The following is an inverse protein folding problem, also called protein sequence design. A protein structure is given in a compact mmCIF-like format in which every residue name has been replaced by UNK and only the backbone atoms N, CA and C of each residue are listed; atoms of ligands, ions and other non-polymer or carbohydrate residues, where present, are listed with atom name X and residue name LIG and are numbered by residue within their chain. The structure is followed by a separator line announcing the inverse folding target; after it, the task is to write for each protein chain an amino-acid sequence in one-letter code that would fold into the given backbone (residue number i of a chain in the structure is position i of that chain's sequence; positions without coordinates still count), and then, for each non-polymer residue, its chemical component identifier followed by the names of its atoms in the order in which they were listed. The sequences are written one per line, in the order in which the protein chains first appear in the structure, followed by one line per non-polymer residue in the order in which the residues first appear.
data_IF_252778414738
#
_entry.id   IF_252778414738
#
_cell.length_a   1.000
_cell.length_b   1.000
_cell.length_c   1.000
_cell.angle_alpha   90.00
_cell.angle_beta   90.00
_cell.angle_gamma   90.00
#
_symmetry.space_group_name_H-M   'P 1'
#
loop_
_entity.id
_entity.type
_entity.pdbx_description
1 polymer ?
#
# COMPACT_ATOMS: atom_id res chain seq x y z
N UNK A 1 -8.75 4.88 -12.40
CA UNK A 1 -8.49 4.16 -10.94
C UNK A 1 -8.09 5.06 -9.92
N UNK A 2 -8.13 5.06 -8.75
CA UNK A 2 -8.37 5.48 -7.53
C UNK A 2 -6.79 6.27 -6.95
N UNK A 3 -5.80 5.23 -7.73
CA UNK A 3 -4.62 5.39 -7.47
C UNK A 3 -4.07 6.95 -8.38
N UNK A 4 -4.98 6.88 -9.45
CA UNK A 4 -4.35 8.09 -10.26
C UNK A 4 -4.97 9.17 -9.89
N UNK A 5 -5.98 8.98 -9.74
CA UNK A 5 -7.07 10.50 -9.21
C UNK A 5 -6.43 11.18 -7.94
N UNK A 6 -5.74 10.06 -6.78
CA UNK A 6 -4.90 10.23 -5.53
C UNK A 6 -4.04 11.00 -5.62
N UNK A 7 -2.69 10.38 -7.18
CA UNK A 7 -1.11 11.36 -7.28
C UNK A 7 -1.70 12.52 -7.79
N UNK A 8 -2.98 12.53 -8.79
CA UNK A 8 -2.61 13.82 -9.24
C UNK A 8 -3.34 15.23 -8.06
N UNK A 9 -3.84 14.11 -6.94
CA UNK A 9 -4.39 15.54 -6.36
C UNK A 9 -2.95 15.58 -5.34
N UNK A 10 -2.17 15.35 -4.94
CA UNK A 10 -1.34 15.32 -3.98
C UNK A 10 0.16 15.51 -4.26
N UNK A 11 0.56 15.32 -5.60
CA UNK A 11 1.79 15.53 -6.30
C UNK A 11 2.22 14.27 -6.40
N UNK A 12 2.08 13.47 -5.70
CA UNK A 12 2.94 12.28 -5.31
C UNK A 12 3.02 11.19 -6.75
N UNK A 13 4.35 10.87 -6.92
CA UNK A 13 4.60 9.98 -8.08
C UNK A 13 4.22 8.44 -8.07
N UNK A 14 4.05 7.60 -9.31
CA UNK A 14 3.88 5.85 -8.65
C UNK A 14 5.07 5.35 -9.05
N UNK A 15 6.04 4.79 -8.56
CA UNK A 15 7.10 4.26 -9.18
C UNK A 15 6.31 3.46 -10.62
N UNK A 16 7.39 2.99 -11.73
CA UNK A 16 7.37 2.59 -12.83
C UNK A 16 7.06 1.18 -13.10
N UNK A 17 7.68 0.55 -11.92
CA UNK A 17 7.36 -1.31 -12.13
C UNK A 17 6.30 -1.54 -11.12
N UNK A 18 5.87 -0.10 -10.32
CA UNK A 18 4.92 -1.06 -9.44
C UNK A 18 3.01 -0.31 -10.45
N UNK A 19 3.36 0.67 -11.19
CA UNK A 19 2.14 0.99 -12.05
C UNK A 19 1.91 -0.06 -13.01
N UNK A 20 2.97 -0.27 -13.62
CA UNK A 20 2.69 -1.55 -14.68
C UNK A 20 2.28 -2.74 -14.16
N UNK A 21 2.49 -3.09 -12.98
CA UNK A 21 2.13 -4.67 -12.20
C UNK A 21 0.35 -4.10 -12.04
N UNK A 22 0.14 -3.07 -11.56
CA UNK A 22 -1.32 -2.73 -11.31
C UNK A 22 -2.00 -2.38 -12.75
N UNK A 23 -1.34 -1.77 -13.54
CA UNK A 23 -2.31 -1.89 -14.89
C UNK A 23 -2.49 -3.35 -15.60
N UNK A 24 -1.54 -4.25 -15.63
CA UNK A 24 -1.59 -5.25 -16.11
C UNK A 24 -2.60 -6.29 -15.57
N UNK A 25 -3.47 -6.28 -14.10
CA UNK A 25 -4.18 -7.03 -13.16
C UNK A 25 -5.36 -5.78 -12.97
N UNK A 26 -5.28 -4.43 -14.04
CA UNK A 26 -6.53 -3.48 -13.27
C UNK A 26 -7.66 -4.19 -13.50
N UNK A 27 -8.39 -5.31 -13.84
CA UNK A 27 -9.46 -6.17 -13.78
C UNK A 27 -9.59 -6.92 -13.17
N UNK A 28 -8.57 -7.42 -12.03
CA UNK A 28 -8.32 -7.90 -10.88
C UNK A 28 -8.17 -7.41 -9.70
N UNK A 29 -9.72 -7.01 -8.90
CA UNK A 29 -9.59 -6.14 -7.95
C UNK A 29 -8.59 -7.26 -6.81
N UNK A 30 -8.60 -8.44 -6.70
CA UNK A 30 -7.78 -9.06 -5.43
C UNK A 30 -6.14 -8.95 -5.76
N UNK A 31 -5.92 -9.05 -7.33
CA UNK A 31 -4.43 -9.01 -7.44
C UNK A 31 -4.07 -7.21 -7.19
N UNK A 32 -5.11 -6.38 -7.60
CA UNK A 32 -4.43 -5.25 -7.21
C UNK A 32 -4.51 -4.68 -5.80
N UNK A 33 -5.22 -5.04 -4.64
CA UNK A 33 -4.83 -5.17 -3.40
C UNK A 33 -3.90 -6.19 -2.44
N UNK A 34 -3.66 -7.34 -3.40
CA UNK A 34 -2.38 -7.76 -2.87
C UNK A 34 -1.25 -7.49 -3.67
N UNK A 35 -1.06 -6.52 -5.08
CA UNK A 35 0.31 -5.70 -5.29
C UNK A 35 0.47 -4.60 -3.91
N UNK A 36 -1.20 -3.53 -3.86
CA UNK A 36 -0.92 -2.50 -2.82
C UNK A 36 -0.52 -2.82 -1.42
N UNK A 37 -1.13 -4.46 -0.87
CA UNK A 37 -0.50 -4.38 0.34
C UNK A 37 1.07 -4.93 0.21
N UNK A 38 1.31 -5.69 -0.88
CA UNK A 38 2.56 -6.07 -0.77
C UNK A 38 4.04 -4.80 -0.67
N UNK A 39 3.61 -3.85 -1.75
CA UNK A 39 4.10 -2.58 -2.19
C UNK A 39 4.18 -1.85 -0.55
N UNK A 40 3.39 -1.41 0.16
CA UNK A 40 3.40 -0.70 1.71
C UNK A 40 3.47 -1.38 2.50
N UNK A 41 3.40 -2.97 2.57
CA UNK A 41 4.29 -3.64 3.61
C UNK A 41 5.85 -3.48 3.13
N UNK A 42 6.36 -3.57 2.19
CA UNK A 42 8.01 -3.56 1.80
C UNK A 42 8.01 -2.06 2.54
N UNK A 43 7.20 -1.37 1.88
CA UNK A 43 7.63 0.49 2.46
C UNK A 43 8.04 0.40 3.93
N UNK A 44 6.24 0.14 4.97
CA UNK A 44 6.71 0.40 6.16
C UNK A 44 7.92 -0.21 6.33
N UNK A 45 8.16 -1.40 6.33
CA UNK A 45 9.22 -2.38 7.21
C UNK A 45 10.81 -1.63 6.94
N UNK A 46 10.68 -1.00 5.83
CA UNK A 46 12.22 -0.09 5.29
C UNK A 46 11.75 1.31 6.28
N UNK A 47 10.95 1.63 6.06
CA UNK A 47 11.07 2.65 7.39
C UNK A 47 11.09 2.77 8.74
N UNK A 48 10.38 1.57 9.30
CA UNK A 48 10.74 1.01 10.74
C UNK A 48 12.41 0.53 10.67
N UNK A 49 12.78 -0.46 9.94
CA UNK A 49 14.15 -0.30 9.63
C UNK A 49 15.14 0.92 10.00
N UNK A 50 14.31 1.89 9.55
CA UNK A 50 15.24 3.33 9.51
C UNK A 50 15.18 3.84 10.76
N UNK A 51 13.92 3.60 11.58
CA UNK A 51 14.10 4.40 13.06
C UNK A 51 12.97 5.61 12.96
N UNK A 52 11.75 5.23 11.95
CA UNK A 52 10.72 6.30 12.14
C UNK A 52 10.21 6.31 13.46
N UNK A 53 9.62 7.31 14.27
CA UNK A 53 8.46 7.59 15.38
C UNK A 53 7.58 6.49 15.36
N UNK A 54 6.99 6.33 14.05
CA UNK A 54 5.62 5.86 13.26
C UNK A 54 5.45 5.81 12.15
N UNK A 55 4.16 5.47 11.66
CA UNK A 55 3.63 5.31 10.31
C UNK A 55 1.92 5.47 10.93
N UNK A 56 1.26 6.45 10.05
CA UNK A 56 0.07 7.04 9.89
C UNK A 56 -0.62 6.68 8.75
N UNK A 57 -1.45 5.38 8.15
CA UNK A 57 -2.32 5.19 7.46
C UNK A 57 -3.35 5.60 6.95
N UNK A 58 -3.59 6.16 5.68
CA UNK A 58 -4.64 6.59 4.95
C UNK A 58 -5.52 5.36 4.84
N UNK A 59 -6.62 4.74 5.92
CA UNK A 59 -7.47 3.80 5.73
C UNK A 59 -8.85 3.71 4.34
N UNK A 60 -8.88 5.49 4.07
CA UNK A 60 -10.03 5.78 3.84
C UNK A 60 -11.25 4.87 4.03
N UNK A 61 -11.58 4.76 5.12
CA UNK A 61 -12.85 3.89 5.84
C UNK A 61 -12.79 2.91 5.76
N UNK A 62 -11.82 1.81 4.69
CA UNK A 62 -11.95 0.36 4.42
C UNK A 62 -10.55 0.10 5.35
N UNK A 63 -10.37 -0.94 6.40
CA UNK A 63 -9.86 -1.88 6.97
C UNK A 63 -8.80 -3.12 6.05
N UNK A 64 -9.71 -3.63 5.17
CA UNK A 64 -8.88 -4.99 4.65
C UNK A 64 -7.16 -4.50 4.76
N UNK A 65 -7.07 -3.82 3.65
CA UNK A 65 -5.46 -3.31 2.97
C UNK A 65 -4.84 -3.18 4.40
N UNK A 66 -4.84 -1.94 5.31
CA UNK A 66 -4.09 -1.80 6.09
C UNK A 66 -3.79 -2.79 7.36
N UNK A 67 -4.67 -3.72 7.31
CA UNK A 67 -5.13 -4.73 8.22
C UNK A 67 -3.90 -6.12 7.84
N UNK A 68 -4.29 -6.67 6.55
CA UNK A 68 -3.28 -7.25 5.73
C UNK A 68 -1.39 -6.27 5.74
N UNK A 69 -1.44 -5.11 5.65
CA UNK A 69 0.06 -4.41 5.65
C UNK A 69 0.29 -4.86 7.19
N UNK A 70 -0.13 -4.96 8.36
CA UNK A 70 0.11 -4.85 9.80
C UNK A 70 0.35 -6.53 9.91
N UNK A 71 -0.89 -7.66 9.61
CA UNK A 71 -0.56 -8.97 9.87
C UNK A 71 0.57 -9.23 8.73
N UNK A 72 1.32 -9.20 7.57
CA UNK A 72 2.48 -9.19 7.05
C UNK A 72 3.99 -8.44 7.89
N UNK A 73 3.52 -7.52 8.49
CA UNK A 73 4.71 -6.77 9.58
C UNK A 73 4.81 -7.69 11.03
N UNK A 74 3.93 -8.76 11.38
CA UNK A 74 3.89 -9.47 12.33
C UNK A 74 3.57 -9.04 13.44
N UNK A 75 2.16 -7.71 12.90
CA UNK A 75 1.16 -7.38 14.02
C UNK A 75 0.05 -8.19 13.72
N UNK A 76 -0.55 -8.64 15.49
CA UNK A 76 -1.40 -9.22 15.64
C UNK A 76 -2.66 -8.75 16.77
N UNK A 77 -3.75 -8.61 16.62
CA UNK A 77 -4.45 -8.45 17.55
C UNK A 77 -4.50 -9.12 18.60
N UNK A 78 -4.02 -8.25 19.63
CA UNK A 78 -3.77 -8.86 21.25
C UNK A 78 -4.90 -9.79 21.84
#
# INVERSE_FOLDING_TARGET
PQLRRFTEVCGASIPGPLLSRLERHQDDPQAILEIGVEHAARQVAELLEAGVEGVHFYTLNKSPATRMVLERLGFKPA
#
